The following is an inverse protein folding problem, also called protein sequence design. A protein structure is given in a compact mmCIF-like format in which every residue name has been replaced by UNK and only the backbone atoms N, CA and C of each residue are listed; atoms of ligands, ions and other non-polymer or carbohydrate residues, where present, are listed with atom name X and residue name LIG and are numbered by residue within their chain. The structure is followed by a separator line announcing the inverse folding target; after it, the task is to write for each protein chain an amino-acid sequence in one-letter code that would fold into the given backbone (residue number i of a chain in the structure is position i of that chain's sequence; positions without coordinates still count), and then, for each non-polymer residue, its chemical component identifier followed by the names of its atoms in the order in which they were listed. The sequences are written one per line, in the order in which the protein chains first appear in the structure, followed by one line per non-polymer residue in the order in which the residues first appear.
data_IF_406499073408
#
_entry.id   IF_406499073408
#
_cell.length_a   1.000
_cell.length_b   1.000
_cell.length_c   1.000
_cell.angle_alpha   90.00
_cell.angle_beta   90.00
_cell.angle_gamma   90.00
#
_symmetry.space_group_name_H-M   'P 1'
#
loop_
_entity.id
_entity.type
_entity.pdbx_description
1 polymer ?
#
# COMPACT_ATOMS: atom_id res chain seq x y z
N UNK A 1 9.16 -33.63 27.32
CA UNK A 1 8.81 -32.44 26.95
C UNK A 1 8.19 -31.96 25.30
N UNK A 2 6.71 -32.05 26.02
CA UNK A 2 6.11 -31.83 24.61
C UNK A 2 6.44 -30.96 23.66
N UNK A 3 7.30 -31.41 22.28
CA UNK A 3 6.64 -30.73 20.99
C UNK A 3 5.20 -30.28 20.74
N UNK A 4 4.60 -29.21 20.96
CA UNK A 4 4.22 -28.22 20.37
C UNK A 4 4.40 -28.11 19.11
N UNK A 5 4.23 -29.13 18.27
CA UNK A 5 4.01 -29.23 16.50
C UNK A 5 3.02 -28.03 16.16
N UNK A 6 3.11 -26.75 15.70
CA UNK A 6 1.93 -25.74 15.45
C UNK A 6 1.44 -26.72 14.26
N UNK A 7 -0.32 -26.70 14.36
CA UNK A 7 -1.12 -27.08 13.49
C UNK A 7 -0.82 -26.50 12.19
N UNK A 8 -0.93 -27.60 10.84
CA UNK A 8 -0.35 -26.90 9.41
C UNK A 8 -1.41 -25.68 9.12
N UNK A 9 -0.33 -24.69 9.03
CA UNK A 9 -1.06 -23.35 8.38
C UNK A 9 -2.27 -23.55 7.35
N UNK A 10 -3.25 -23.00 8.05
CA UNK A 10 -4.94 -23.05 6.68
C UNK A 10 -4.60 -21.61 6.21
N UNK A 11 -4.81 -21.59 4.93
CA UNK A 11 -4.35 -20.59 4.07
C UNK A 11 -5.00 -19.47 4.19
N UNK A 12 -4.67 -18.60 3.17
CA UNK A 12 -5.02 -16.96 3.11
C UNK A 12 -6.33 -16.31 2.60
N UNK A 13 -7.20 -16.05 3.25
CA UNK A 13 -8.79 -15.25 2.92
C UNK A 13 -8.07 -13.70 2.61
N UNK A 14 -8.49 -12.94 1.58
CA UNK A 14 -8.15 -11.76 1.09
C UNK A 14 -9.80 -11.02 0.96
N UNK A 15 -9.90 -9.91 1.20
CA UNK A 15 -11.74 -9.45 1.05
C UNK A 15 -10.95 -8.11 0.14
N UNK A 16 -11.75 -7.83 -0.67
CA UNK A 16 -11.45 -6.60 -1.72
C UNK A 16 -13.04 -5.89 -1.67
N UNK A 17 -12.34 -4.66 -2.20
CA UNK A 17 -13.47 -3.36 -2.40
C UNK A 17 -14.72 -4.63 -3.06
N UNK A 18 -14.44 -5.54 -4.53
CA UNK A 18 -14.84 -5.98 -5.25
C UNK A 18 -16.22 -6.47 -5.19
N UNK A 19 -16.46 -7.06 -3.00
CA UNK A 19 -17.73 -7.77 -2.94
C UNK A 19 -18.86 -6.50 -2.71
N UNK A 20 -19.78 -5.93 -3.86
CA UNK A 20 -20.80 -5.28 -3.39
C UNK A 20 -21.53 -6.09 -1.80
N UNK A 21 -20.94 -7.12 -1.58
CA UNK A 21 -21.15 -7.44 0.14
C UNK A 21 -19.61 -7.44 0.99
N UNK A 22 -19.05 -6.34 0.50
CA UNK A 22 -17.46 -6.88 1.55
C UNK A 22 -18.19 -5.70 3.17
N UNK A 23 -18.89 -4.74 2.68
CA UNK A 23 -19.97 -4.38 3.35
C UNK A 23 -21.06 -5.45 4.45
N UNK A 24 -21.11 -6.32 3.29
CA UNK A 24 -22.08 -7.56 3.70
C UNK A 24 -21.68 -8.58 4.35
N UNK A 25 -19.94 -8.41 4.41
CA UNK A 25 -19.60 -9.98 4.76
C UNK A 25 -18.76 -9.68 6.61
N UNK A 26 -18.13 -8.29 6.14
CA UNK A 26 -18.02 -7.70 7.67
C UNK A 26 -19.35 -6.98 8.37
N UNK A 27 -20.39 -6.62 7.59
CA UNK A 27 -21.65 -6.71 8.36
C UNK A 27 -22.16 -8.00 8.19
N UNK A 28 -21.60 -8.94 7.22
CA UNK A 28 -22.51 -10.51 8.16
C UNK A 28 -22.02 -10.49 9.27
N UNK A 29 -20.70 -10.42 9.78
CA UNK A 29 -20.29 -11.14 10.53
C UNK A 29 -20.93 -9.65 11.96
N UNK A 30 -21.04 -8.74 11.80
CA UNK A 30 -21.77 -7.47 12.84
C UNK A 30 -23.33 -7.55 12.91
N UNK A 31 -24.01 -8.14 11.77
CA UNK A 31 -25.33 -8.10 11.69
C UNK A 31 -26.11 -9.55 12.15
N UNK A 32 -25.13 -10.80 11.76
CA UNK A 32 -25.56 -11.74 12.82
C UNK A 32 -25.89 -11.87 14.34
N UNK A 33 -25.22 -10.84 14.79
CA UNK A 33 -24.69 -9.76 15.67
C UNK A 33 -26.79 -9.58 16.36
N UNK A 34 -27.02 -8.82 15.39
CA UNK A 34 -28.20 -8.14 15.59
C UNK A 34 -29.33 -8.29 14.97
N UNK A 35 -29.77 -9.08 13.86
CA UNK A 35 -30.71 -9.25 13.26
C UNK A 35 -31.48 -8.76 13.21
N UNK A 36 -31.83 -8.36 11.36
CA UNK A 36 -32.60 -8.12 10.59
C UNK A 36 -32.79 -8.60 9.37
N UNK A 37 -33.51 -8.98 8.59
CA UNK A 37 -34.19 -9.90 7.20
C UNK A 37 -33.90 -8.75 5.80
N UNK A 38 -33.12 -9.21 5.08
CA UNK A 38 -32.78 -8.43 3.74
C UNK A 38 -32.53 -9.17 2.70
N UNK A 39 -33.04 -9.08 1.49
CA UNK A 39 -32.43 -10.12 0.09
C UNK A 39 -31.28 -10.74 -0.25
N UNK A 40 -30.68 -10.84 0.39
CA UNK A 40 -28.83 -10.63 0.24
C UNK A 40 -28.94 -11.99 1.42
N UNK A 41 -28.43 -13.10 0.02
CA UNK A 41 -27.68 -14.23 0.75
C UNK A 41 -27.04 -14.71 2.04
N UNK A 42 -27.76 -14.35 2.98
CA UNK A 42 -26.96 -14.20 4.82
C UNK A 42 -26.11 -15.73 4.79
N UNK A 43 -24.80 -15.89 5.50
CA UNK A 43 -24.66 -17.08 6.02
C UNK A 43 -25.24 -17.14 7.27
N UNK A 44 -25.66 -18.24 7.70
CA UNK A 44 -25.73 -18.53 8.43
C UNK A 44 -24.81 -18.36 9.55
N UNK A 45 -24.63 -18.25 11.05
CA UNK A 45 -23.78 -18.10 12.32
C UNK A 45 -23.10 -19.11 12.13
N UNK A 46 -23.50 -20.40 12.20
CA UNK A 46 -21.91 -21.81 11.67
C UNK A 46 -21.88 -21.56 10.45
N UNK A 47 -22.25 -21.34 9.27
CA UNK A 47 -21.37 -21.14 8.20
C UNK A 47 -20.43 -20.30 8.13
N UNK A 48 -20.81 -18.77 8.80
CA UNK A 48 -19.87 -17.86 8.68
C UNK A 48 -18.65 -18.51 10.21
N UNK A 49 -18.79 -19.27 11.50
CA UNK A 49 -17.88 -19.56 12.06
C UNK A 49 -17.08 -20.65 11.08
N UNK A 50 -17.39 -21.74 10.68
CA UNK A 50 -17.24 -22.43 9.21
C UNK A 50 -16.14 -22.18 8.38
N UNK A 51 -16.24 -20.94 7.89
CA UNK A 51 -16.00 -19.79 7.49
C UNK A 51 -14.81 -19.34 7.87
N UNK A 52 -14.74 -18.90 9.36
CA UNK A 52 -13.60 -17.81 9.63
C UNK A 52 -12.84 -19.39 10.32
N UNK A 53 -12.77 -20.81 10.61
CA UNK A 53 -12.38 -21.41 10.78
C UNK A 53 -10.98 -21.91 9.99
N UNK A 54 -11.70 -21.89 8.24
CA UNK A 54 -11.27 -22.42 7.31
C UNK A 54 -9.84 -21.14 7.14
N UNK A 55 -9.20 -19.93 7.69
CA UNK A 55 -8.71 -19.41 7.38
C UNK A 55 -7.57 -18.74 8.30
N UNK A 56 -6.06 -18.63 8.46
CA UNK A 56 -5.81 -18.15 9.49
C UNK A 56 -5.10 -16.81 9.64
N UNK A 57 -5.15 -16.21 8.18
CA UNK A 57 -4.38 -15.08 8.08
C UNK A 57 -5.86 -14.69 7.00
N UNK A 58 -6.27 -13.34 7.39
CA UNK A 58 -7.25 -12.77 6.91
C UNK A 58 -6.68 -11.01 6.06
N UNK A 59 -6.71 -11.40 5.03
CA UNK A 59 -6.53 -9.83 4.23
C UNK A 59 -7.38 -8.79 4.08
N UNK A 60 -7.34 -7.23 4.92
CA UNK A 60 -9.06 -6.54 4.33
C UNK A 60 -8.32 -5.32 3.79
N UNK A 61 -8.63 -5.01 2.62
CA UNK A 61 -8.90 -3.53 1.74
C UNK A 61 -9.40 -2.78 3.04
N UNK A 62 -8.54 -1.56 2.80
CA UNK A 62 -8.77 -0.45 3.58
C UNK A 62 -10.39 0.78 2.70
N UNK A 63 -10.13 0.98 1.80
CA UNK A 63 -10.82 1.89 1.36
C UNK A 63 -11.80 1.49 0.71
N UNK A 64 -12.88 1.34 1.52
CA UNK A 64 -14.58 0.73 1.10
C UNK A 64 -14.48 -0.57 1.55
N UNK A 65 -13.55 -0.99 2.45
CA UNK A 65 -13.90 -1.78 3.36
C UNK A 65 -13.70 -1.94 4.85
N UNK A 66 -12.73 -0.86 4.91
CA UNK A 66 -12.91 -0.92 6.85
C UNK A 66 -13.38 0.56 7.12
N UNK A 67 -13.15 1.51 6.05
CA UNK A 67 -13.66 2.57 6.09
C UNK A 67 -14.87 3.17 4.64
N UNK A 68 -15.48 4.20 4.51
CA UNK A 68 -15.67 5.08 4.09
C UNK A 68 -15.36 6.22 3.66
N UNK A 69 -14.68 6.80 3.01
CA UNK A 69 -13.84 7.94 3.51
C UNK A 69 -13.01 7.92 4.89
N UNK A 70 -14.04 9.09 5.84
CA UNK A 70 -13.39 9.01 7.14
C UNK A 70 -14.19 8.23 8.33
N UNK A 71 -15.55 7.79 7.84
CA UNK A 71 -16.42 7.08 8.53
C UNK A 71 -15.80 5.42 8.78
N UNK A 72 -16.10 4.68 9.61
CA UNK A 72 -15.83 3.22 9.94
C UNK A 72 -17.22 2.64 9.35
N UNK A 73 -16.69 1.89 8.47
CA UNK A 73 -17.96 0.94 8.01
C UNK A 73 -18.32 0.26 9.42
N UNK A 74 -19.62 0.01 9.51
CA UNK A 74 -20.56 -0.42 10.66
C UNK A 74 -20.25 -1.42 11.46
N UNK A 75 -19.93 -2.02 12.44
CA UNK A 75 -19.06 -2.99 13.31
C UNK A 75 -18.24 -3.53 12.73
N UNK A 76 -17.00 -3.05 12.22
CA UNK A 76 -15.77 -2.94 11.44
C UNK A 76 -14.53 -3.77 12.45
N UNK A 77 -14.44 -2.59 13.45
CA UNK A 77 -14.03 -3.01 14.83
C UNK A 77 -14.55 -4.44 15.52
N UNK A 78 -15.75 -4.86 15.98
CA UNK A 78 -16.36 -5.48 16.67
C UNK A 78 -15.70 -6.94 15.80
N UNK A 79 -15.70 -6.77 14.49
CA UNK A 79 -15.94 -7.82 13.13
C UNK A 79 -14.06 -8.36 13.89
N UNK A 80 -13.24 -7.13 13.34
CA UNK A 80 -11.75 -7.21 13.66
C UNK A 80 -11.37 -8.23 14.66
N UNK A 81 -11.69 -7.62 15.69
CA UNK A 81 -11.44 -7.73 17.28
C UNK A 81 -11.69 -9.89 17.66
N UNK A 82 -13.21 -9.77 17.07
CA UNK A 82 -13.79 -11.49 16.76
C UNK A 82 -12.83 -12.30 16.19
N UNK A 83 -12.25 -12.21 14.91
CA UNK A 83 -11.09 -12.72 14.34
C UNK A 83 -10.25 -12.95 15.22
N UNK A 84 -9.56 -11.62 15.78
CA UNK A 84 -8.55 -12.32 16.42
C UNK A 84 -8.65 -12.57 17.73
N UNK A 85 -9.92 -12.52 18.50
CA UNK A 85 -10.04 -13.58 19.39
C UNK A 85 -10.13 -15.22 19.50
N UNK A 86 -9.86 -15.30 18.24
CA UNK A 86 -10.06 -16.40 17.45
C UNK A 86 -8.86 -16.70 16.84
N UNK A 87 -7.91 -15.87 17.69
CA UNK A 87 -6.42 -16.41 16.87
C UNK A 87 -5.67 -16.49 15.70
N UNK A 88 -6.77 -15.52 14.86
CA UNK A 88 -6.44 -15.15 13.39
C UNK A 88 -5.63 -14.26 13.93
N UNK A 89 -4.41 -14.28 12.29
CA UNK A 89 -3.90 -13.00 11.53
C UNK A 89 -4.56 -12.08 10.89
N UNK A 90 -4.42 -10.93 10.91
CA UNK A 90 -5.51 -9.67 10.43
C UNK A 90 -4.60 -8.63 9.74
N UNK A 91 -4.51 -8.53 8.73
CA UNK A 91 -3.71 -7.63 8.24
C UNK A 91 -4.38 -6.26 6.99
N UNK A 92 -4.10 -5.11 6.83
CA UNK A 92 -4.60 -4.34 6.40
C UNK A 92 -3.21 -3.78 5.23
N UNK A 93 -4.49 -4.37 3.59
CA UNK A 93 -3.97 -4.07 2.50
C UNK A 93 -4.42 -3.09 1.44
N UNK A 94 -3.36 -1.85 1.49
CA UNK A 94 -4.04 -0.87 0.45
C UNK A 94 -3.39 -0.58 -0.43
N UNK A 95 -3.52 0.11 -1.39
CA UNK A 95 -2.97 0.52 -2.95
C UNK A 95 -2.36 1.81 -2.25
N UNK A 96 -3.42 2.49 -1.05
CA UNK A 96 -2.76 4.15 -1.03
C UNK A 96 -0.86 3.98 -0.42
N UNK A 97 -0.50 4.74 -1.15
CA UNK A 97 1.40 5.38 -0.85
C UNK A 97 1.75 6.86 -0.10
N UNK A 98 0.00 6.93 -0.19
CA UNK A 98 0.44 8.71 0.23
C UNK A 98 0.83 9.12 1.93
N UNK A 99 0.73 7.50 2.73
CA UNK A 99 0.82 8.13 4.03
C UNK A 99 1.59 7.19 4.62
N UNK A 100 2.42 7.24 5.80
CA UNK A 100 3.23 6.66 6.71
C UNK A 100 2.36 5.42 7.41
N UNK A 101 2.85 4.25 7.87
CA UNK A 101 2.26 3.23 8.33
C UNK A 101 1.79 3.86 9.47
N UNK A 102 2.30 4.68 10.03
CA UNK A 102 1.65 5.36 11.74
C UNK A 102 0.98 6.22 11.36
N UNK A 103 0.06 6.74 10.57
CA UNK A 103 -0.47 7.60 9.88
C UNK A 103 -1.76 6.87 9.90
N UNK A 104 -1.73 5.31 9.35
CA UNK A 104 -2.66 4.35 9.86
C UNK A 104 -3.11 4.30 10.90
N UNK A 105 -1.96 4.16 11.84
CA UNK A 105 -2.12 3.63 13.11
C UNK A 105 -3.25 4.57 13.82
N UNK A 106 -2.92 5.99 13.76
CA UNK A 106 -3.88 7.15 14.27
C UNK A 106 -5.05 7.12 13.71
N UNK A 107 -5.77 5.95 12.44
CA UNK A 107 -6.54 6.86 12.11
C UNK A 107 -7.77 4.98 12.60
N UNK A 108 -6.98 4.33 13.09
CA UNK A 108 -7.68 2.95 13.34
C UNK A 108 -7.92 3.20 15.21
N UNK A 109 -6.90 3.69 15.63
CA UNK A 109 -7.19 4.14 16.71
C UNK A 109 -8.62 5.01 16.95
N UNK A 110 -8.45 6.17 16.50
CA UNK A 110 -9.97 7.00 16.31
C UNK A 110 -11.27 6.14 16.04
N UNK A 111 -11.17 5.12 15.21
CA UNK A 111 -12.31 4.19 14.70
C UNK A 111 -11.95 2.88 16.26
N UNK A 112 -11.54 3.26 17.26
CA UNK A 112 -11.56 1.60 17.88
C UNK A 112 -10.84 0.12 17.54
N UNK A 113 -10.28 0.48 16.48
CA UNK A 113 -9.47 -0.44 15.79
C UNK A 113 -8.34 -0.56 16.58
N UNK A 114 -7.81 -1.74 17.10
CA UNK A 114 -6.24 -1.72 17.31
C UNK A 114 -5.70 -2.77 16.00
N UNK A 115 -4.71 -1.92 16.15
CA UNK A 115 -3.31 -2.47 14.87
C UNK A 115 -2.02 -2.13 15.24
N UNK A 116 -0.76 -2.71 14.73
CA UNK A 116 0.02 -2.77 15.28
C UNK A 116 1.09 -1.59 13.58
N UNK A 117 2.12 -1.69 13.41
CA UNK A 117 2.52 -1.13 12.13
C UNK A 117 2.80 -2.67 11.13
N UNK A 118 3.03 -3.43 11.90
CA UNK A 118 3.53 -4.71 11.26
C UNK A 118 1.79 -5.08 10.50
N UNK A 119 0.35 -4.94 11.13
CA UNK A 119 -0.44 -4.89 10.68
C UNK A 119 -0.73 -3.80 9.47
N UNK A 120 -0.01 -3.19 9.30
CA UNK A 120 -0.26 -2.10 8.07
C UNK A 120 0.83 -2.76 6.58
N UNK A 121 -0.10 -2.86 5.49
CA UNK A 121 0.64 -3.19 4.31
C UNK A 121 0.21 -2.24 3.18
N UNK A 122 0.88 -1.47 3.23
CA UNK A 122 0.53 -0.60 1.62
C UNK A 122 1.17 -0.97 0.71
N UNK A 123 1.29 -0.31 -0.62
CA UNK A 123 2.27 -0.33 -1.47
C UNK A 123 3.54 0.29 -1.24
N UNK A 124 3.44 1.44 -0.76
CA UNK A 124 4.73 1.90 -0.27
C UNK A 124 5.75 0.91 0.81
N UNK A 125 4.80 0.08 1.72
CA UNK A 125 5.47 -0.40 2.42
C UNK A 125 6.20 -1.74 1.45
N UNK A 126 5.46 -1.82 0.65
CA UNK A 126 5.94 -3.16 -0.36
C UNK A 126 6.61 -3.15 -0.96
N UNK A 127 6.85 -1.50 -1.94
CA UNK A 127 8.20 -0.84 -2.68
C UNK A 127 9.41 -0.79 -1.90
N UNK A 128 8.98 -0.28 -0.63
CA UNK A 128 10.44 -0.45 0.43
C UNK A 128 10.54 -1.42 0.73
N UNK A 129 9.85 -2.87 1.07
CA UNK A 129 10.52 -4.16 1.32
C UNK A 129 11.06 -4.42 0.11
N UNK A 130 10.67 -4.36 -1.22
CA UNK A 130 11.30 -4.65 -2.40
C UNK A 130 12.30 -4.04 -2.91
N UNK A 131 12.50 -3.04 -2.54
CA UNK A 131 13.92 -2.30 -2.88
C UNK A 131 14.85 -2.72 -1.56
N UNK A 132 14.54 -2.92 -0.57
CA UNK A 132 15.54 -3.68 0.88
C UNK A 132 15.89 -5.12 0.31
N UNK A 133 14.89 -5.83 0.30
CA UNK A 133 15.53 -7.59 -0.20
C UNK A 133 16.37 -7.28 -1.28
N UNK A 134 16.14 -6.43 -2.47
CA UNK A 134 16.79 -6.30 -3.92
C UNK A 134 18.28 -5.38 -3.71
N UNK A 135 18.81 -4.46 -3.07
CA UNK A 135 19.42 -3.42 -2.81
C UNK A 135 20.07 -3.46 -1.62
N UNK A 136 19.61 -3.88 0.16
CA UNK A 136 20.30 -3.73 0.88
C UNK A 136 20.27 -2.64 1.62
N UNK A 137 20.59 -2.10 3.08
CA UNK A 137 20.49 -1.12 3.88
C UNK A 137 21.64 -0.02 3.19
N UNK A 138 21.11 1.34 3.24
CA UNK A 138 21.91 2.25 2.39
C UNK A 138 22.23 2.62 0.81
N UNK A 139 21.86 1.52 0.41
CA UNK A 139 21.25 1.65 -1.03
C UNK A 139 21.09 3.24 -1.56
N UNK A 140 21.34 3.85 -2.46
CA UNK A 140 20.78 5.01 -3.13
C UNK A 140 19.20 5.20 -3.78
N UNK A 141 18.23 5.76 -3.65
CA UNK A 141 17.23 5.71 -4.01
C UNK A 141 16.45 7.23 -4.87
N UNK A 142 16.06 7.63 -5.65
CA UNK A 142 15.33 8.91 -6.36
C UNK A 142 13.90 8.39 -5.70
N UNK A 143 13.25 8.90 -4.88
CA UNK A 143 11.76 8.93 -4.72
C UNK A 143 10.73 9.97 -4.77
N UNK A 144 9.72 9.36 -5.94
CA UNK A 144 9.24 10.84 -6.33
C UNK A 144 7.52 10.03 -6.26
N UNK A 145 7.22 11.08 -4.74
CA UNK A 145 5.98 10.78 -4.49
C UNK A 145 5.75 11.78 -2.98
N UNK A 146 4.60 11.05 -2.17
CA UNK A 146 4.89 11.87 -1.01
C UNK A 146 5.63 11.78 0.47
N UNK A 147 5.48 12.83 1.18
CA UNK A 147 6.68 12.60 2.35
C UNK A 147 6.31 10.98 3.12
N UNK A 148 5.14 10.62 2.68
CA UNK A 148 4.67 9.16 3.43
C UNK A 148 5.50 8.14 3.04
N UNK A 149 5.18 8.00 1.76
CA UNK A 149 6.24 7.05 0.60
C UNK A 149 7.32 7.13 1.04
N UNK A 150 8.25 8.19 1.00
CA UNK A 150 9.62 8.22 1.68
C UNK A 150 10.09 7.81 2.76
N UNK A 151 9.25 8.29 4.20
CA UNK A 151 9.55 6.79 5.19
C UNK A 151 9.76 6.28 4.97
N UNK A 152 8.72 5.46 4.08
CA UNK A 152 8.65 3.96 4.01
C UNK A 152 9.94 3.13 3.67
N UNK A 153 11.06 4.50 2.85
CA UNK A 153 12.06 3.70 2.21
C UNK A 153 13.02 3.76 3.17
N UNK A 154 13.11 5.39 4.07
CA UNK A 154 13.86 5.17 5.03
C UNK A 154 14.07 4.41 6.66
N UNK A 155 12.46 3.81 6.44
CA UNK A 155 12.81 3.21 7.64
C UNK A 155 13.26 1.52 7.25
N UNK A 156 13.34 0.79 5.86
CA UNK A 156 14.31 0.18 5.58
C UNK A 156 15.69 0.46 5.20
N UNK A 157 16.04 1.55 5.44
CA UNK A 157 17.24 2.23 5.18
C UNK A 157 17.93 2.28 4.09
N UNK A 158 16.62 2.64 3.14
CA UNK A 158 17.42 2.81 2.28
C UNK A 158 17.73 5.21 2.22
N UNK A 159 19.11 5.31 1.37
CA UNK A 159 19.25 6.55 1.41
C UNK A 159 18.59 7.58 0.11
N UNK A 160 17.66 8.40 0.72
CA UNK A 160 16.97 9.02 -0.32
C UNK A 160 17.86 9.76 -0.89
N UNK A 161 18.12 9.93 -2.37
CA UNK A 161 18.79 10.97 -2.99
C UNK A 161 17.92 12.18 -3.35
N UNK A 162 18.33 13.15 -2.69
CA UNK A 162 17.31 14.53 -3.02
C UNK A 162 18.29 15.10 -4.20
N UNK A 163 18.14 16.49 -5.54
CA UNK A 163 18.46 16.74 -6.27
C UNK A 163 18.43 18.05 -5.29
N UNK A 164 20.13 18.63 -5.69
CA UNK A 164 20.11 20.25 -5.29
C UNK A 164 19.36 21.04 -5.61
N UNK A 165 18.67 20.94 -6.50
CA UNK A 165 18.30 22.04 -7.25
C UNK A 165 16.63 22.41 -6.74
N UNK A 166 15.61 21.21 -6.15
CA UNK A 166 14.52 20.89 -5.35
C UNK A 166 14.18 22.16 -5.30
N UNK A 167 15.04 23.18 -4.28
CA UNK A 167 14.18 24.78 -3.63
C UNK A 167 14.67 25.58 -4.94
N UNK A 168 15.21 25.52 -6.27
CA UNK A 168 15.94 26.45 -6.89
C UNK A 168 15.13 26.72 -7.99
N UNK A 169 14.18 27.96 -7.66
CA UNK A 169 13.36 28.51 -8.79
C UNK A 169 13.90 28.94 -10.36
N UNK A 170 15.02 29.81 -10.50
CA UNK A 170 15.61 30.28 -11.21
C UNK A 170 16.04 28.88 -12.42
N UNK A 171 15.52 28.26 -12.65
CA UNK A 171 16.13 27.15 -13.59
C UNK A 171 15.18 27.55 -14.69
N UNK A 172 13.93 27.56 -14.74
CA UNK A 172 12.88 27.46 -15.67
C UNK A 172 13.25 28.90 -16.47
N UNK A 173 13.86 29.82 -16.04
CA UNK A 173 13.85 31.21 -16.42
C UNK A 173 15.01 30.63 -17.94
N UNK A 174 16.53 29.98 -17.54
CA UNK A 174 17.64 29.73 -18.52
C UNK A 174 17.58 28.70 -19.23
N UNK A 175 16.75 27.90 -19.51
CA UNK A 175 16.48 26.66 -20.18
C UNK A 175 17.02 25.20 -19.36
N UNK A 176 16.70 24.16 -19.94
CA UNK A 176 17.31 23.13 -18.64
C UNK A 176 18.93 22.98 -18.46
N UNK A 177 19.25 23.65 -17.49
CA UNK A 177 20.96 23.48 -16.61
C UNK A 177 20.42 21.76 -16.33
N UNK A 178 21.78 21.68 -16.73
CA UNK A 178 21.77 19.84 -16.26
C UNK A 178 21.77 19.72 -15.08
N UNK A 179 21.03 18.46 -15.25
CA UNK A 179 20.92 17.28 -13.69
C UNK A 179 21.76 16.67 -14.04
N UNK A 180 22.76 16.93 -12.85
CA UNK A 180 24.31 15.82 -12.43
C UNK A 180 22.86 14.63 -11.54
N UNK A 181 22.98 13.48 -12.58
CA UNK A 181 22.25 12.51 -11.87
C UNK A 181 23.56 11.80 -10.72
N UNK A 182 23.11 11.62 -9.47
CA UNK A 182 23.80 10.67 -8.89
C UNK A 182 24.44 9.26 -9.17
N UNK A 183 25.45 8.28 -9.81
CA UNK A 183 25.58 7.66 -10.44
C UNK A 183 25.38 6.18 -9.05
N UNK A 184 25.15 6.24 -8.19
CA UNK A 184 24.88 4.93 -7.13
C UNK A 184 23.42 5.11 -6.96
N UNK A 185 22.72 5.71 -7.59
CA UNK A 185 21.33 5.62 -7.57
C UNK A 185 21.08 4.28 -8.20
N UNK A 186 20.43 3.37 -7.36
CA UNK A 186 19.68 1.94 -7.80
C UNK A 186 18.30 1.86 -8.09
N UNK A 187 17.42 2.90 -7.78
CA UNK A 187 16.32 2.43 -8.03
C UNK A 187 15.73 4.32 -8.46
N UNK A 188 14.51 4.13 -9.33
CA UNK A 188 13.06 5.46 -9.06
C UNK A 188 12.07 4.42 -8.36
N UNK A 189 12.05 5.14 -7.40
CA UNK A 189 10.64 4.82 -6.84
C UNK A 189 9.40 5.82 -6.63
N UNK A 190 8.59 5.47 -7.84
CA UNK A 190 7.42 6.93 -8.02
C UNK A 190 6.15 6.41 -7.45
N UNK A 191 5.12 6.97 -6.63
CA UNK A 191 3.99 7.02 -6.47
C UNK A 191 3.20 8.15 -6.61
N UNK A 192 1.66 8.73 -6.08
CA UNK A 192 1.22 10.00 -6.06
C UNK A 192 2.08 11.18 -5.19
N UNK A 193 2.23 12.21 -5.78
CA UNK A 193 3.04 13.00 -5.13
C UNK A 193 1.89 14.46 -5.68
N UNK A 194 1.56 14.90 -4.47
CA UNK A 194 0.25 16.09 -4.75
C UNK A 194 1.54 17.76 -4.64
N UNK A 195 2.84 17.72 -4.76
CA UNK A 195 3.50 18.27 -5.43
C UNK A 195 4.42 18.06 -6.45
N UNK A 196 3.88 17.27 -7.17
CA UNK A 196 4.42 16.87 -8.38
C UNK A 196 5.32 18.21 -9.17
N UNK A 197 6.65 18.23 -10.02
CA UNK A 197 6.78 19.40 -10.51
C UNK A 197 7.51 18.83 -11.78
N UNK A 198 7.64 19.52 -12.52
CA UNK A 198 8.09 19.12 -14.10
C UNK A 198 9.92 18.92 -13.56
N UNK A 199 10.36 19.34 -12.80
CA UNK A 199 11.57 19.18 -11.89
C UNK A 199 11.96 17.60 -11.72
N UNK A 200 10.75 17.43 -11.07
CA UNK A 200 11.19 15.83 -9.82
C UNK A 200 11.04 15.20 -11.43
N UNK A 201 9.86 15.17 -12.42
CA UNK A 201 9.70 14.59 -13.27
C UNK A 201 10.96 14.39 -14.15
N UNK A 202 11.76 15.12 -14.75
CA UNK A 202 12.97 15.25 -15.36
C UNK A 202 13.85 14.88 -14.58
N UNK A 203 14.14 14.86 -13.30
CA UNK A 203 15.16 13.85 -12.11
C UNK A 203 15.01 12.60 -12.28
N UNK A 204 13.81 11.77 -12.25
CA UNK A 204 13.37 10.66 -12.20
C UNK A 204 13.69 9.96 -13.86
N UNK A 205 13.14 10.53 -14.93
CA UNK A 205 13.66 10.36 -16.19
C UNK A 205 15.18 10.08 -16.68
N UNK A 206 16.00 11.41 -15.83
CA UNK A 206 17.01 11.63 -16.04
C UNK A 206 17.95 10.42 -15.59
N UNK A 207 17.76 10.08 -14.48
CA UNK A 207 18.12 8.92 -13.54
C UNK A 207 17.72 7.22 -14.57
N UNK A 208 16.72 6.90 -14.98
CA UNK A 208 15.93 5.99 -15.65
C UNK A 208 16.96 6.22 -17.44
N UNK A 209 17.48 7.38 -17.89
CA UNK A 209 17.90 7.26 -19.19
C UNK A 209 19.28 7.07 -18.78
N UNK A 210 20.32 7.44 -17.91
CA UNK A 210 21.34 7.62 -17.99
C UNK A 210 21.95 6.69 -17.04
N UNK A 211 21.50 6.05 -16.34
CA UNK A 211 21.66 4.95 -15.43
C UNK A 211 21.08 3.24 -15.76
N UNK A 212 21.84 2.87 -16.74
CA UNK A 212 21.32 1.66 -17.15
C UNK A 212 21.02 0.58 -16.35
N UNK A 213 21.25 0.20 -15.24
CA UNK A 213 21.12 -0.29 -14.01
C UNK A 213 20.00 0.58 -12.95
N UNK A 214 19.25 1.48 -13.24
CA UNK A 214 18.61 2.13 -12.42
C UNK A 214 16.98 1.36 -12.69
N UNK A 215 16.61 0.87 -11.81
CA UNK A 215 15.28 0.33 -11.71
C UNK A 215 14.32 0.81 -11.56
N UNK A 216 12.87 1.05 -12.30
CA UNK A 216 11.80 1.91 -12.01
C UNK A 216 11.20 1.08 -11.24
N UNK A 217 10.12 1.04 -10.04
CA UNK A 217 9.26 0.78 -9.08
C UNK A 217 8.28 1.95 -8.70
N UNK A 218 7.35 1.27 -9.09
CA UNK A 218 5.96 1.76 -8.96
C UNK A 218 5.32 1.43 -7.93
N UNK A 219 4.53 2.37 -6.64
CA UNK A 219 3.92 2.03 -5.80
C UNK A 219 2.15 1.31 -6.93
N UNK A 220 1.85 1.90 -7.44
CA UNK A 220 0.51 1.24 -7.99
C UNK A 220 0.15 2.43 -9.64
N UNK A 221 -0.81 1.72 -10.12
CA UNK A 221 -1.38 2.04 -11.63
C UNK A 221 -2.25 2.95 -10.93
N UNK A 222 -2.88 3.43 -9.99
CA UNK A 222 -4.22 3.74 -9.68
C UNK A 222 -4.76 5.02 -10.49
N UNK A 223 -5.60 5.06 -11.35
CA UNK A 223 -6.25 6.36 -12.22
C UNK A 223 -6.34 7.40 -11.21
N UNK A 224 -7.42 7.12 -10.45
CA UNK A 224 -7.71 8.24 -9.62
C UNK A 224 -7.70 8.11 -8.24
N UNK A 225 -7.72 9.60 -7.36
CA UNK A 225 -7.82 9.17 -5.75
C UNK A 225 -8.63 9.82 -5.27
N UNK A 226 -9.58 9.31 -4.44
CA UNK A 226 -10.63 9.56 -3.66
C UNK A 226 -10.58 10.42 -2.69
N UNK A 227 -10.78 11.63 -2.55
CA UNK A 227 -9.65 12.87 -1.49
C UNK A 227 -10.79 12.43 -0.44
N UNK A 228 -11.68 11.75 -0.23
CA UNK A 228 -12.60 12.01 0.86
C UNK A 228 -14.09 13.32 1.16
N UNK A 229 -13.90 14.01 -0.05
CA UNK A 229 -14.22 15.34 -0.35
C UNK A 229 -15.03 15.46 -0.96
N UNK A 230 -15.86 14.06 -1.83
CA UNK A 230 -16.38 13.69 -2.74
C UNK A 230 -15.61 14.27 -4.16
N UNK A 231 -14.47 14.52 -4.37
CA UNK A 231 -13.56 14.61 -5.42
C UNK A 231 -13.62 13.45 -5.76
N UNK A 232 -12.30 13.49 -6.71
CA UNK A 232 -11.68 12.50 -7.78
C UNK A 232 -10.32 13.28 -8.20
N UNK A 233 -9.07 12.85 -7.83
CA UNK A 233 -7.92 13.62 -8.01
C UNK A 233 -6.92 13.05 -8.81
N UNK A 234 -5.85 13.36 -9.36
CA UNK A 234 -5.24 11.93 -10.39
C UNK A 234 -4.53 11.19 -9.09
N UNK A 235 -4.89 9.99 -9.48
CA UNK A 235 -3.74 9.38 -8.64
C UNK A 235 -2.24 8.90 -9.08
N UNK A 236 -1.64 7.97 -8.25
CA UNK A 236 -0.11 7.56 -8.48
C UNK A 236 -0.30 7.07 -9.90
N UNK A 237 -0.66 6.70 -10.58
CA UNK A 237 -1.06 6.33 -12.05
C UNK A 237 -0.46 7.50 -12.88
N UNK A 238 -0.89 8.54 -12.44
CA UNK A 238 -0.32 9.67 -13.03
C UNK A 238 0.76 10.57 -13.37
N UNK A 239 1.23 10.44 -11.91
CA UNK A 239 3.03 10.37 -12.20
C UNK A 239 3.69 8.91 -12.73
N UNK A 240 2.99 8.01 -12.30
CA UNK A 240 4.33 6.47 -12.97
C UNK A 240 3.89 7.23 -14.42
N UNK A 241 2.94 7.31 -15.24
CA UNK A 241 2.65 7.16 -16.42
C UNK A 241 3.73 8.39 -17.29
N UNK A 242 3.39 9.24 -16.63
CA UNK A 242 4.64 10.75 -16.71
C UNK A 242 5.73 10.32 -16.98
N UNK A 243 6.15 9.34 -16.10
CA UNK A 243 7.38 8.79 -16.21
C UNK A 243 8.11 7.73 -17.00
N UNK A 244 7.37 6.76 -17.27
CA UNK A 244 6.97 5.79 -18.57
C UNK A 244 6.99 6.53 -19.97
N UNK A 245 6.39 7.06 -19.81
CA UNK A 245 6.36 7.80 -21.25
C UNK A 245 7.40 9.10 -21.88
N UNK A 246 8.11 9.47 -20.08
CA UNK A 246 9.13 9.98 -20.85
C UNK A 246 10.40 9.79 -20.77
N UNK A 247 10.38 8.72 -20.04
CA UNK A 247 11.80 7.65 -20.34
C UNK A 247 11.69 6.69 -21.32
N UNK A 248 11.16 6.24 -21.90
CA UNK A 248 10.58 5.22 -23.00
C UNK A 248 10.87 3.57 -21.91
N UNK A 249 11.00 3.79 -20.93
CA UNK A 249 10.75 2.42 -20.31
C UNK A 249 9.17 2.65 -19.33
N UNK A 250 9.20 1.60 -20.28
CA UNK A 250 7.30 1.15 -19.17
C UNK A 250 8.07 0.85 -17.36
N UNK A 251 7.30 1.03 -16.71
CA UNK A 251 7.36 0.69 -15.09
C UNK A 251 7.58 -1.04 -15.56
N UNK A 252 8.64 -1.91 -15.08
CA UNK A 252 9.11 -3.28 -14.88
C UNK A 252 7.98 -3.86 -13.77
N UNK A 253 8.11 -2.87 -12.46
CA UNK A 253 7.61 -3.32 -11.40
C UNK A 253 6.06 -2.20 -10.60
N UNK A 254 5.34 -3.04 -10.92
CA UNK A 254 4.37 -2.12 -10.48
C UNK A 254 3.88 -3.19 -9.15
N UNK A 255 3.74 -2.64 -7.76
CA UNK A 255 3.57 -3.21 -6.10
C UNK A 255 2.55 -3.24 -6.03
N UNK A 256 1.89 -2.34 -6.05
CA UNK A 256 0.09 -2.44 -5.84
C UNK A 256 -0.72 -3.52 -6.28
N UNK A 257 -1.62 -3.58 -5.95
CA UNK A 257 -3.15 -4.36 -6.50
C UNK A 257 -3.65 -3.60 -7.73
N UNK A 258 -4.08 -4.21 -9.09
CA UNK A 258 -4.09 -5.63 -8.54
C UNK A 258 -2.86 -6.86 -9.08
N UNK A 259 -1.96 -6.32 -8.88
CA UNK A 259 -0.37 -7.11 -9.30
C UNK A 259 -0.50 -8.26 -8.05
N UNK A 260 0.01 -9.04 -8.15
CA UNK A 260 0.70 -10.26 -7.20
C UNK A 260 1.82 -10.05 -6.34
N UNK A 261 2.31 -8.66 -6.40
CA UNK A 261 3.63 -8.31 -6.49
C UNK A 261 3.77 -8.14 -4.53
N UNK A 262 2.16 -7.21 -4.18
CA UNK A 262 2.15 -6.90 -2.70
C UNK A 262 2.07 -8.18 -1.84
N UNK A 263 1.14 -9.11 -2.75
CA UNK A 263 0.75 -10.13 -1.82
C UNK A 263 2.06 -11.52 -1.53
N UNK A 264 2.81 -11.54 -2.79
CA UNK A 264 4.15 -12.69 -2.87
C UNK A 264 4.87 -11.49 -1.72
N UNK A 265 5.12 -10.30 -2.02
CA UNK A 265 6.08 -9.75 -0.78
C UNK A 265 6.23 -10.03 0.54
N UNK A 266 4.11 -10.21 0.50
CA UNK A 266 3.52 -10.52 2.11
C UNK A 266 3.98 -12.06 2.77
N UNK A 267 3.88 -13.32 1.42
CA UNK A 267 4.42 -14.92 1.65
C UNK A 267 5.54 -14.79 2.08
N UNK A 268 6.79 -13.96 1.21
CA UNK A 268 8.45 -14.11 1.53
C UNK A 268 8.62 -13.38 2.47
N UNK A 269 7.66 -12.31 3.08
CA UNK A 269 8.62 -11.61 4.56
C UNK A 269 7.78 -12.10 5.62
N UNK A 270 6.54 -12.69 5.43
CA UNK A 270 6.27 -13.15 7.06
C UNK A 270 5.91 -15.05 6.93
N UNK A 271 6.45 -15.60 5.81
CA UNK A 271 6.70 -17.25 5.88
C UNK A 271 4.84 -17.53 5.89
N UNK A 272 3.57 -16.68 5.31
CA UNK A 272 2.74 -17.11 5.49
C UNK A 272 1.93 -18.06 4.08
#
# INVERSE_FOLDING_TARGET
PASASLPPMRGICYVPLALAGATAAVAAIGYLLKGRKSKIHWLRKEEVEAWIDRYDTWLFDCDGVIWLDTNPVPNVAATLAHLRSKGKTVLFVSNNATKHRSQYLDKFQKMGIEASLEDVVTSAVGAASYFAEKYGKGAKVYACGTQGMVRELEDVGATIVKPATEMDTQLLVSGPQLVTVDPDIKAVVAGADWNLTHRKLSYAVQCLLKLPGCEFIATNGDRLYPAGDGNLYPGAGATVRAIEFCSGRGAPVYIGKPGPMLLDLLERTRGM
#
